data_IF_236704803798
#
_entry.id   IF_236704803798
#
_cell.length_a   1.000
_cell.length_b   1.000
_cell.length_c   1.000
_cell.angle_alpha   90.00
_cell.angle_beta   90.00
_cell.angle_gamma   90.00
#
_symmetry.space_group_name_H-M   'P 1'
#
loop_
_entity.id
_entity.type
_entity.pdbx_description
1 polymer ?
#
# COMPACT_ATOMS: atom_id res chain seq x y z
N UNK A 1 27.97 38.50 -37.20
CA UNK A 1 26.82 37.21 -37.54
C UNK A 1 26.54 36.52 -36.27
N UNK A 2 25.06 36.26 -35.85
CA UNK A 2 24.28 35.79 -35.33
C UNK A 2 24.04 34.67 -35.24
N UNK A 3 24.23 33.69 -33.87
CA UNK A 3 25.03 31.81 -33.92
C UNK A 3 23.76 31.34 -34.16
N UNK A 4 24.13 30.81 -35.43
CA UNK A 4 23.26 29.38 -36.23
C UNK A 4 23.32 28.01 -34.96
N UNK A 5 24.15 27.81 -34.23
CA UNK A 5 24.67 26.77 -33.80
C UNK A 5 24.09 26.48 -32.23
N UNK A 6 23.93 27.82 -32.09
CA UNK A 6 23.39 27.96 -30.51
C UNK A 6 22.21 27.58 -30.00
N UNK A 7 21.23 28.05 -31.32
CA UNK A 7 19.75 27.55 -30.81
C UNK A 7 19.64 26.34 -31.01
N UNK A 8 20.04 25.50 -31.65
CA UNK A 8 19.96 23.85 -31.35
C UNK A 8 20.72 23.29 -30.51
N UNK A 9 21.45 23.63 -29.96
CA UNK A 9 22.13 23.06 -28.81
C UNK A 9 21.05 23.39 -27.53
N UNK A 10 21.06 25.14 -27.45
CA UNK A 10 19.98 25.36 -26.49
C UNK A 10 18.32 24.54 -26.52
N UNK A 11 18.19 24.10 -27.38
CA UNK A 11 17.00 23.40 -27.68
C UNK A 11 16.96 22.34 -27.38
N UNK A 12 18.22 21.22 -27.70
CA UNK A 12 18.49 20.04 -26.91
C UNK A 12 18.66 20.03 -25.52
N UNK A 13 19.37 21.13 -25.39
CA UNK A 13 19.24 21.49 -23.63
C UNK A 13 17.99 21.56 -22.59
N UNK A 14 17.29 22.34 -23.38
CA UNK A 14 15.78 22.73 -22.56
C UNK A 14 15.06 20.85 -22.78
N UNK A 15 14.76 20.33 -23.56
CA UNK A 15 14.31 18.97 -23.62
C UNK A 15 14.93 17.77 -23.08
N UNK A 16 16.47 17.85 -23.08
CA UNK A 16 17.04 16.64 -21.65
C UNK A 16 16.72 17.19 -20.53
N UNK A 17 15.78 18.91 -20.02
CA UNK A 17 15.75 19.05 -18.78
C UNK A 17 14.64 18.92 -18.60
N UNK A 18 13.34 18.72 -19.17
CA UNK A 18 12.14 18.57 -19.62
C UNK A 18 12.36 16.95 -19.25
N UNK A 19 13.11 16.14 -19.66
CA UNK A 19 13.19 14.62 -19.45
C UNK A 19 13.34 14.16 -18.17
N UNK A 20 14.20 14.83 -17.41
CA UNK A 20 14.53 14.49 -16.23
C UNK A 20 13.79 14.70 -15.07
N UNK A 21 13.12 15.44 -15.58
CA UNK A 21 11.56 16.08 -14.20
C UNK A 21 10.24 15.53 -14.59
N UNK A 22 9.98 14.75 -15.50
CA UNK A 22 9.14 13.90 -16.38
C UNK A 22 8.89 12.78 -15.33
N UNK A 23 8.55 12.33 -13.93
CA UNK A 23 8.38 10.76 -13.76
C UNK A 23 7.36 10.31 -14.45
N UNK A 24 7.18 9.18 -15.55
CA UNK A 24 6.82 8.33 -15.95
C UNK A 24 6.66 7.42 -15.13
N UNK A 25 7.07 6.80 -13.98
CA UNK A 25 6.32 5.88 -13.24
C UNK A 25 5.83 6.69 -11.77
N UNK A 26 4.90 7.28 -12.31
CA UNK A 26 3.73 7.68 -11.20
C UNK A 26 3.39 6.38 -10.80
N UNK A 27 3.13 5.94 -9.78
CA UNK A 27 2.40 5.14 -9.17
C UNK A 27 1.24 4.85 -9.61
N UNK A 28 -0.11 3.88 -9.95
CA UNK A 28 -1.28 3.87 -10.34
C UNK A 28 -1.78 4.73 -8.34
N UNK A 29 -2.22 5.88 -8.90
CA UNK A 29 -3.23 6.32 -7.99
C UNK A 29 -2.68 7.95 -7.97
N UNK A 30 -3.53 8.77 -8.85
CA UNK A 30 -3.20 10.28 -8.91
C UNK A 30 -3.76 10.76 -7.32
N UNK A 31 -3.01 11.55 -6.89
CA UNK A 31 -3.98 12.36 -5.44
C UNK A 31 -5.23 13.15 -5.14
N UNK A 32 -6.01 13.08 -6.59
CA UNK A 32 -7.49 13.07 -6.82
C UNK A 32 -8.39 11.80 -6.79
N UNK A 33 -7.85 10.86 -6.72
CA UNK A 33 -8.84 9.73 -7.23
C UNK A 33 -9.46 8.74 -6.22
N UNK A 34 -8.90 9.12 -5.05
CA UNK A 34 -10.02 8.50 -3.85
C UNK A 34 -11.10 9.10 -3.86
N UNK A 35 -12.40 9.11 -4.42
CA UNK A 35 -13.50 9.26 -4.01
C UNK A 35 -13.66 7.93 -3.41
N UNK A 36 -14.30 7.84 -2.26
CA UNK A 36 -14.81 6.78 -1.52
C UNK A 36 -15.90 5.73 -1.94
N UNK A 37 -15.31 5.22 -2.91
CA UNK A 37 -15.36 4.42 -3.82
C UNK A 37 -15.89 2.65 -3.16
N UNK A 38 -15.87 1.92 -3.20
CA UNK A 38 -15.74 0.56 -2.66
C UNK A 38 -14.74 -0.03 -2.49
N UNK A 39 -13.73 -0.10 -1.37
CA UNK A 39 -12.10 -0.38 -1.78
C UNK A 39 -12.54 -1.47 -1.58
N UNK A 40 -11.99 -2.59 -2.76
CA UNK A 40 -11.60 -4.00 -2.77
C UNK A 40 -10.61 -4.57 -1.52
N UNK A 41 -11.15 -5.83 -1.20
CA UNK A 41 -10.56 -5.80 -0.25
C UNK A 41 -8.62 -6.54 -0.69
N UNK A 42 -8.20 -6.56 0.12
CA UNK A 42 -6.33 -6.81 -0.44
C UNK A 42 -6.26 -8.31 -0.88
N UNK A 43 -5.19 -8.62 -1.66
CA UNK A 43 -5.04 -9.81 -2.04
C UNK A 43 -5.13 -10.73 -0.46
N UNK A 44 -5.62 -12.02 -0.62
CA UNK A 44 -5.38 -12.61 0.27
C UNK A 44 -4.10 -13.27 0.99
N UNK A 45 -3.46 -14.06 1.71
CA UNK A 45 -2.13 -14.67 1.76
C UNK A 45 -2.48 -15.75 3.18
N UNK A 46 -1.45 -16.10 3.79
CA UNK A 46 -1.03 -17.04 4.43
C UNK A 46 -1.49 -18.45 4.40
N UNK A 47 -1.27 -19.25 5.29
CA UNK A 47 -1.75 -21.01 4.97
C UNK A 47 -3.32 -20.96 4.45
N UNK A 48 -3.11 -22.04 3.64
CA UNK A 48 -4.87 -21.37 2.91
C UNK A 48 -5.92 -20.29 2.50
N UNK A 49 -4.97 -19.18 2.46
CA UNK A 49 -5.51 -18.32 2.29
C UNK A 49 -6.33 -17.59 3.31
N UNK A 50 -6.20 -17.85 4.25
CA UNK A 50 -6.75 -17.72 5.64
C UNK A 50 -6.66 -16.08 5.75
N UNK A 51 -5.75 -15.55 5.83
CA UNK A 51 -4.96 -13.88 6.11
C UNK A 51 -5.24 -13.47 4.96
N UNK A 52 -5.08 -11.73 5.16
CA UNK A 52 -4.88 -10.47 4.38
C UNK A 52 -3.93 -9.61 4.29
N UNK A 53 -3.45 -8.98 3.41
CA UNK A 53 -2.51 -8.40 2.84
C UNK A 53 -2.82 -7.35 3.50
N UNK A 54 -2.32 -6.65 4.56
CA UNK A 54 -1.67 -5.27 5.29
C UNK A 54 -0.75 -4.32 4.55
N UNK A 55 0.15 -5.14 3.83
CA UNK A 55 1.61 -4.40 3.59
C UNK A 55 2.28 -5.45 2.73
N UNK A 56 3.47 -4.76 1.95
CA UNK A 56 4.02 -5.48 0.89
C UNK A 56 4.50 -6.89 1.97
N UNK A 57 4.80 -7.28 3.12
CA UNK A 57 5.44 -7.86 3.71
C UNK A 57 4.56 -8.08 5.21
N UNK A 58 3.50 -7.88 5.14
CA UNK A 58 2.80 -7.89 6.50
C UNK A 58 1.42 -8.55 5.80
N UNK A 59 1.10 -10.06 6.09
CA UNK A 59 0.04 -10.86 6.42
C UNK A 59 -0.28 -11.44 7.64
N UNK A 60 -1.45 -10.64 7.76
CA UNK A 60 -2.54 -11.17 9.54
C UNK A 60 -3.61 -11.63 9.13
N UNK A 61 -3.96 -12.99 10.31
CA UNK A 61 -5.80 -13.46 9.86
C UNK A 61 -6.14 -13.80 11.40
N UNK A 62 -7.43 -13.55 11.38
CA UNK A 62 -8.10 -13.50 12.95
C UNK A 62 -7.65 -14.63 13.92
N UNK A 63 -7.13 -16.15 12.90
CA UNK A 63 -7.17 -17.48 13.49
C UNK A 63 -5.46 -17.62 12.92
N UNK A 64 -4.86 -16.84 12.26
CA UNK A 64 -3.23 -16.99 12.21
C UNK A 64 -2.27 -16.05 13.34
N UNK A 65 -2.71 -14.91 13.32
CA UNK A 65 -1.98 -13.92 14.01
C UNK A 65 -1.38 -13.32 12.66
N UNK A 66 -0.01 -12.55 13.07
CA UNK A 66 0.35 -11.89 11.78
C UNK A 66 1.49 -12.43 11.29
N UNK A 67 1.81 -12.49 9.79
CA UNK A 67 3.21 -12.74 9.27
C UNK A 67 4.03 -11.53 8.99
N UNK A 68 5.36 -11.39 9.14
CA UNK A 68 6.24 -10.61 8.68
C UNK A 68 7.29 -10.66 7.90
N UNK A 69 7.74 -10.49 6.57
CA UNK A 69 8.70 -10.79 6.19
C UNK A 69 9.21 -12.15 5.99
N UNK A 70 7.78 -13.08 5.75
CA UNK A 70 7.77 -14.71 5.72
C UNK A 70 7.32 -14.80 4.43
N UNK A 71 7.56 -16.25 3.65
CA UNK A 71 7.10 -17.11 2.88
C UNK A 71 5.68 -16.72 2.49
N UNK A 72 5.00 -16.62 3.56
CA UNK A 72 3.28 -16.49 3.81
C UNK A 72 2.85 -14.65 3.19
N UNK A 73 3.78 -14.03 3.08
CA UNK A 73 4.28 -12.32 2.65
C UNK A 73 4.21 -12.23 1.27
N UNK A 74 4.79 -13.90 0.41
CA UNK A 74 5.05 -13.59 -0.91
C UNK A 74 4.58 -13.00 -1.91
N UNK A 75 2.72 -12.76 -1.47
CA UNK A 75 1.81 -12.82 -2.33
C UNK A 75 1.38 -11.29 -1.79
N UNK A 76 1.75 -10.25 -0.99
CA UNK A 76 1.28 -9.27 -0.64
C UNK A 76 2.17 -8.39 -1.97
N UNK A 77 3.61 -8.88 -1.82
CA UNK A 77 4.53 -7.84 -2.58
C UNK A 77 3.68 -7.85 -3.90
N UNK A 78 2.60 -8.76 -4.58
CA UNK A 78 2.08 -8.51 -5.80
C UNK A 78 0.68 -7.54 -5.62
N UNK A 79 0.49 -6.89 -4.65
CA UNK A 79 -0.56 -5.82 -4.46
C UNK A 79 -0.10 -4.64 -5.26
N UNK A 80 1.30 -4.30 -5.03
CA UNK A 80 1.89 -3.36 -6.16
C UNK A 80 1.48 -3.02 -7.60
N UNK A 81 0.96 -3.97 -7.92
CA UNK A 81 1.00 -4.58 -9.50
C UNK A 81 -0.75 -4.57 -9.65
N UNK A 82 -1.48 -4.23 -8.62
CA UNK A 82 -2.63 -3.54 -8.72
C UNK A 82 -3.56 -2.17 -9.28
N UNK A 83 -3.77 -2.01 -9.92
CA UNK A 83 -4.23 -0.49 -10.00
C UNK A 83 -5.50 -0.21 -9.53
N UNK A 84 -6.05 -0.63 -8.56
CA UNK A 84 -7.26 -0.38 -7.65
C UNK A 84 -6.39 -0.30 -6.09
N UNK A 85 -6.50 0.85 -5.80
CA UNK A 85 -6.55 0.90 -3.76
C UNK A 85 -7.25 -0.40 -3.25
N UNK A 86 -6.68 -1.12 -2.50
CA UNK A 86 -7.13 -2.02 -1.64
C UNK A 86 -7.44 -1.70 -0.15
N UNK A 87 -8.00 -2.06 0.82
CA UNK A 87 -8.50 -2.00 1.75
C UNK A 87 -8.04 -3.13 2.61
N UNK A 88 -7.71 -3.69 3.96
CA UNK A 88 -8.00 -4.89 4.69
C UNK A 88 -8.11 -4.41 6.24
N UNK A 89 -8.91 -5.75 7.06
CA UNK A 89 -8.83 -5.31 8.46
C UNK A 89 -10.60 -4.39 8.18
N UNK A 90 -11.04 -4.54 9.86
CA UNK A 90 -12.47 -4.06 10.14
C UNK A 90 -12.14 -2.40 10.78
N UNK A 91 -12.23 -2.79 12.11
CA UNK A 91 -12.33 -1.58 12.74
C UNK A 91 -10.64 -0.92 12.75
N UNK A 92 -11.23 0.77 12.88
CA UNK A 92 -9.36 1.59 13.14
C UNK A 92 -9.14 1.75 14.28
N UNK A 93 -7.88 1.40 14.44
CA UNK A 93 -7.30 1.41 15.47
C UNK A 93 -5.92 2.25 15.50
N UNK A 94 -5.02 2.31 16.73
CA UNK A 94 -3.87 3.48 16.73
C UNK A 94 -4.22 4.92 16.35
N UNK A 95 -3.27 5.76 16.16
CA UNK A 95 -3.54 7.17 15.87
C UNK A 95 -2.78 7.69 14.49
N UNK A 96 -2.32 6.37 13.60
CA UNK A 96 -1.66 6.70 12.25
C UNK A 96 -3.02 6.30 11.25
N UNK A 97 -3.94 5.66 12.06
CA UNK A 97 -4.60 5.47 10.92
C UNK A 97 -5.15 4.02 10.44
N UNK A 98 -4.39 3.07 11.62
CA UNK A 98 -3.87 1.78 11.57
C UNK A 98 -5.51 0.72 11.37
N UNK A 99 -5.91 -0.09 11.18
CA UNK A 99 -6.57 -1.46 11.02
C UNK A 99 -6.25 -2.28 12.10
N UNK A 100 -7.43 -3.33 12.94
CA UNK A 100 -7.37 -4.69 13.47
C UNK A 100 -7.35 -5.38 12.61
N UNK A 101 -6.24 -6.49 12.53
CA UNK A 101 -5.46 -7.16 11.66
C UNK A 101 -5.56 -8.74 12.27
N UNK A 102 -5.59 -8.83 13.50
CA UNK A 102 -6.04 -9.99 14.02
C UNK A 102 -6.17 -9.91 16.04
N UNK A 103 -6.70 -10.40 16.31
CA UNK A 103 -7.13 -10.24 17.95
C UNK A 103 -5.98 -9.72 18.70
N UNK A 104 -6.33 -8.11 19.41
CA UNK A 104 -5.29 -7.48 20.20
C UNK A 104 -3.71 -6.87 19.29
N UNK A 105 -3.74 -6.94 17.91
CA UNK A 105 -2.65 -6.19 16.86
C UNK A 105 -3.63 -5.95 15.78
N UNK A 106 -2.96 -4.34 15.81
CA UNK A 106 -3.15 -2.98 14.95
C UNK A 106 -2.06 -3.13 13.60
N UNK A 107 -2.43 -3.04 12.63
CA UNK A 107 -1.50 -2.36 11.87
C UNK A 107 -1.65 -1.68 10.80
N UNK A 108 -0.62 -1.07 10.46
CA UNK A 108 -0.08 -0.20 9.28
C UNK A 108 0.15 -0.90 8.11
N UNK A 109 0.44 -0.19 6.86
CA UNK A 109 1.04 -0.97 5.98
C UNK A 109 2.19 -1.16 6.16
N UNK A 110 3.33 -0.39 6.85
CA UNK A 110 4.59 -0.70 7.26
C UNK A 110 4.94 -1.66 8.42
N UNK A 111 3.72 -1.53 9.48
CA UNK A 111 4.55 -1.97 10.62
C UNK A 111 2.49 -2.54 11.70
N UNK A 112 3.40 -3.25 12.56
CA UNK A 112 2.18 -3.82 13.58
C UNK A 112 2.67 -3.31 15.00
N UNK A 113 1.46 -3.13 15.64
CA UNK A 113 1.49 -2.57 17.27
C UNK A 113 0.07 -3.65 18.04
N UNK A 114 0.43 -4.00 19.31
CA UNK A 114 -0.14 -4.61 19.89
C UNK A 114 -1.28 -3.44 20.57
N UNK A 115 -2.61 -3.46 20.43
CA UNK A 115 -3.97 -2.39 20.62
C UNK A 115 -4.78 -3.11 20.80
N UNK A 116 -5.25 -3.01 22.47
CA UNK A 116 -6.33 -3.55 23.34
C UNK A 116 -7.74 -3.78 22.33
N UNK A 117 -8.07 -1.88 21.71
CA UNK A 117 -8.88 -1.91 21.10
C UNK A 117 -9.32 -2.79 20.00
N UNK A 118 -8.48 -3.19 19.73
CA UNK A 118 -8.32 -5.29 18.25
C UNK A 118 -8.76 -6.50 19.06
N UNK A 119 -8.42 -6.19 20.40
CA UNK A 119 -9.27 -7.92 21.19
C UNK A 119 -11.17 -7.97 20.78
N UNK A 120 -11.03 -9.19 20.28
CA UNK A 120 -12.64 -9.58 20.11
C UNK A 120 -13.37 -8.56 21.21
N UNK A 121 -14.00 -7.75 21.04
CA UNK A 121 -15.16 -7.41 21.87
C UNK A 121 -15.80 -9.30 21.55
N UNK A 122 -15.59 -10.12 22.93
CA UNK A 122 -16.27 -11.05 22.91
C UNK A 122 -17.69 -10.93 22.71
N UNK A 123 -18.59 -11.01 22.08
CA UNK A 123 -19.87 -10.91 21.49
C UNK A 123 -20.03 -11.89 22.70
N UNK A 124 -20.61 -11.69 24.03
CA UNK A 124 -21.83 -13.03 24.79
C UNK A 124 -22.89 -12.25 24.04
N UNK A 125 -23.01 -13.30 22.87
CA UNK A 125 -24.68 -13.29 22.71
C UNK A 125 -25.12 -14.48 22.31
#
# INVERSE_FOLDING_TARGET
>A
MMPSFSLPICLICLIAYTSACYIQNCPIGGKRSVVETDLRKCLPCGPGNAGQCFGPSICCGEELGCFFGTAETLKCQKEIYWPSPCQSGGKRCGSEGGRCAAPGICCSDVSCTLDSTCDKEAMFA
#
